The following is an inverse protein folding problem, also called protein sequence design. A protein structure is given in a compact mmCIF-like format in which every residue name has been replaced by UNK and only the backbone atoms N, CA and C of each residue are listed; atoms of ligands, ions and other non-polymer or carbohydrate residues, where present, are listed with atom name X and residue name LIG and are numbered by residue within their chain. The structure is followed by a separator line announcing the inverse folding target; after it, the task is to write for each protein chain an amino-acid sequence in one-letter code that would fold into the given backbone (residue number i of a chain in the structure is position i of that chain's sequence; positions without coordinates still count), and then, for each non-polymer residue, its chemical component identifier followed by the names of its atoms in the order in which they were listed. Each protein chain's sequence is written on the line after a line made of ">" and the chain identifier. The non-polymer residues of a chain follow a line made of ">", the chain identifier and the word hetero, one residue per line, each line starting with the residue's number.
data_IF_106705877563
#
_entry.id   IF_106705877563
#
_cell.length_a   1.000
_cell.length_b   1.000
_cell.length_c   1.000
_cell.angle_alpha   90.00
_cell.angle_beta   90.00
_cell.angle_gamma   90.00
#
_symmetry.space_group_name_H-M   'P 1'
#
loop_
_entity.id
_entity.type
_entity.pdbx_description
1 polymer ?
#
# COMPACT_ATOMS: atom_id res chain seq x y z
N UNK A 1 -0.57 12.85 5.31
CA UNK A 1 0.11 12.42 3.99
C UNK A 1 -0.40 11.33 3.65
N UNK A 2 0.12 10.67 2.34
CA UNK A 2 -0.86 9.55 1.84
C UNK A 2 0.63 8.73 1.61
N UNK A 3 0.38 7.48 2.50
CA UNK A 3 1.69 6.15 1.81
C UNK A 3 1.49 5.11 0.78
N UNK A 4 1.99 4.69 0.24
CA UNK A 4 1.45 3.59 -0.71
C UNK A 4 2.79 2.10 -0.67
N UNK A 5 2.45 1.41 -0.01
CA UNK A 5 3.79 0.25 -0.20
C UNK A 5 2.98 -0.64 -0.84
N UNK A 6 3.92 -1.27 -2.25
CA UNK A 6 3.26 -1.76 -2.79
C UNK A 6 4.68 -3.51 -3.20
N UNK A 7 3.85 -4.13 -3.94
CA UNK A 7 4.80 -5.45 -4.38
C UNK A 7 4.17 -6.86 -3.60
N UNK A 8 5.18 -7.83 -3.89
CA UNK A 8 5.12 -9.14 -3.73
C UNK A 8 5.45 -9.78 -2.85
N UNK A 9 6.66 -9.58 -2.07
CA UNK A 9 7.28 -9.27 -0.88
C UNK A 9 6.35 -9.17 0.28
N UNK A 10 5.40 -10.11 0.62
CA UNK A 10 4.81 -9.73 2.01
C UNK A 10 5.45 -9.65 3.10
N UNK A 11 6.66 -10.12 3.52
CA UNK A 11 7.04 -10.28 4.66
C UNK A 11 7.81 -8.68 5.02
N UNK A 12 8.70 -8.07 3.62
CA UNK A 12 8.97 -6.85 3.77
C UNK A 12 7.83 -5.52 3.98
N UNK A 13 6.96 -6.03 3.27
CA UNK A 13 6.13 -5.39 3.07
C UNK A 13 5.21 -5.25 4.51
N UNK A 14 4.86 -6.21 4.92
CA UNK A 14 4.64 -6.41 6.94
C UNK A 14 5.15 -5.75 7.56
N UNK A 15 6.55 -5.79 7.71
CA UNK A 15 7.32 -4.93 8.30
C UNK A 15 7.64 -3.62 8.11
N UNK A 16 7.24 -3.36 7.24
CA UNK A 16 7.97 -1.48 6.76
C UNK A 16 6.07 -1.23 7.29
N UNK A 17 5.37 -1.73 7.42
CA UNK A 17 3.83 -1.56 7.77
C UNK A 17 3.75 -1.15 9.39
N UNK A 18 4.23 -2.11 9.76
CA UNK A 18 4.62 -2.46 11.17
C UNK A 18 5.54 -1.09 11.40
N UNK A 19 6.75 -0.85 11.10
CA UNK A 19 7.44 0.34 11.00
C UNK A 19 6.16 1.97 11.37
N UNK A 20 5.99 2.03 10.21
CA UNK A 20 4.97 2.86 9.74
C UNK A 20 4.20 3.52 10.67
N UNK A 21 3.56 2.14 11.26
CA UNK A 21 2.20 2.74 11.90
C UNK A 21 3.03 2.83 13.43
N UNK A 22 3.93 2.28 13.60
CA UNK A 22 4.94 2.61 14.88
C UNK A 22 5.16 4.11 14.80
N UNK A 23 5.83 4.72 14.13
CA UNK A 23 6.34 6.24 13.45
C UNK A 23 5.35 7.04 13.75
N UNK A 24 4.15 6.58 13.27
CA UNK A 24 2.93 7.95 13.13
C UNK A 24 1.68 8.03 13.77
N UNK A 25 2.07 6.93 14.87
CA UNK A 25 1.07 7.25 15.56
C UNK A 25 1.65 6.55 16.89
N UNK A 26 1.62 7.52 17.92
CA UNK A 26 2.25 7.15 19.28
C UNK A 26 1.57 6.36 19.99
N UNK A 27 2.22 5.46 20.77
CA UNK A 27 1.94 4.04 21.25
C UNK A 27 0.42 4.54 22.45
N UNK A 28 0.58 5.71 22.79
CA UNK A 28 -0.61 6.21 23.74
C UNK A 28 -2.11 6.60 23.35
N UNK A 29 -2.05 7.20 21.64
CA UNK A 29 -3.48 7.01 21.13
C UNK A 29 -3.60 6.29 19.91
N UNK A 30 -2.68 4.83 19.93
CA UNK A 30 -3.13 4.22 18.95
C UNK A 30 -4.70 3.80 18.79
N UNK A 31 -5.05 3.24 19.79
CA UNK A 31 -6.57 2.89 20.20
C UNK A 31 -7.51 3.89 19.57
N UNK A 32 -7.28 5.04 19.40
CA UNK A 32 -8.56 6.20 18.96
C UNK A 32 -7.47 6.97 18.08
N UNK A 33 -6.38 7.00 17.22
CA UNK A 33 -6.36 7.38 16.34
C UNK A 33 -5.60 6.75 14.93
N UNK A 34 -5.69 4.79 15.32
CA UNK A 34 -5.15 4.18 14.01
C UNK A 34 -6.70 3.21 13.88
N UNK A 35 -7.05 3.44 12.71
CA UNK A 35 -8.24 2.42 12.40
C UNK A 35 -7.79 1.90 10.89
N UNK A 36 -7.80 0.13 10.99
CA UNK A 36 -6.94 -0.45 9.91
C UNK A 36 -8.31 -1.39 9.09
N UNK A 37 -8.55 -0.84 7.95
CA UNK A 37 -9.43 -1.64 7.07
C UNK A 37 -8.93 -2.97 6.18
N UNK A 38 -9.59 -3.90 5.72
CA UNK A 38 -9.42 -4.35 5.06
C UNK A 38 -9.73 -4.12 3.24
N UNK A 39 -9.21 -4.03 2.18
CA UNK A 39 -8.83 -3.13 1.32
C UNK A 39 -10.10 -4.13 0.57
N UNK A 40 -10.06 -5.35 0.50
CA UNK A 40 -11.02 -6.22 -0.18
C UNK A 40 -12.56 -5.89 -0.28
N UNK A 41 -12.86 -5.59 1.15
CA UNK A 41 -14.11 -5.82 1.57
C UNK A 41 -14.86 -4.07 2.01
N UNK A 42 -13.91 -2.81 2.49
CA UNK A 42 -13.65 -1.79 2.59
C UNK A 42 -14.57 -0.53 1.46
N UNK A 43 -14.95 -0.46 1.69
CA UNK A 43 -15.74 0.74 0.88
C UNK A 43 -14.45 2.24 0.46
N UNK A 44 -14.20 2.60 -0.64
CA UNK A 44 -13.60 3.63 -0.06
C UNK A 44 -13.71 4.83 -0.07
N UNK A 45 -15.13 5.34 0.02
CA UNK A 45 -15.57 6.71 0.78
C UNK A 45 -15.54 6.22 2.29
N UNK A 46 -16.17 5.15 2.88
CA UNK A 46 -15.24 4.76 4.77
C UNK A 46 -13.93 5.17 4.88
N UNK A 47 -13.06 4.65 4.23
CA UNK A 47 -11.83 4.65 4.03
C UNK A 47 -11.29 6.58 3.98
N UNK A 48 -12.19 6.86 3.27
CA UNK A 48 -11.82 8.19 2.90
C UNK A 48 -12.18 9.17 4.27
N UNK A 49 -13.16 9.05 4.47
CA UNK A 49 -13.96 9.76 5.53
C UNK A 49 -13.29 9.41 6.86
N UNK A 50 -12.80 7.95 7.30
CA UNK A 50 -11.78 7.87 8.18
C UNK A 50 -10.29 8.51 8.23
N UNK A 51 -10.23 8.83 6.90
CA UNK A 51 -8.77 9.66 6.74
C UNK A 51 -9.20 11.25 6.91
N UNK A 52 -10.09 11.74 6.67
CA UNK A 52 -10.35 12.95 6.87
C UNK A 52 -10.59 13.57 7.99
N UNK A 53 -11.48 12.38 8.87
CA UNK A 53 -11.65 12.61 10.46
C UNK A 53 -10.34 13.09 11.14
N UNK A 54 -10.17 14.46 11.82
CA UNK A 54 -9.49 14.94 12.34
C UNK A 54 -9.13 13.70 14.14
N UNK A 55 -7.68 13.49 13.89
CA UNK A 55 -7.66 13.48 15.69
C UNK A 55 -7.84 14.08 16.63
N UNK A 56 -8.15 12.69 17.91
CA UNK A 56 -8.42 13.87 19.16
C UNK A 56 -6.96 14.15 19.46
N UNK A 57 -5.88 13.89 19.79
CA UNK A 57 -4.62 14.19 20.01
C UNK A 57 -3.62 14.09 19.12
N UNK A 58 -2.73 14.53 18.62
CA UNK A 58 -1.04 14.37 17.76
C UNK A 58 -2.02 13.20 16.25
N UNK A 59 -1.10 12.35 15.75
CA UNK A 59 -1.35 12.12 14.27
C UNK A 59 -2.32 10.79 14.37
N UNK A 60 -3.10 11.01 13.28
CA UNK A 60 -3.89 10.27 12.83
C UNK A 60 -3.54 9.05 11.74
N UNK A 61 -3.85 7.47 11.76
CA UNK A 61 -3.61 7.05 10.48
C UNK A 61 -4.27 6.10 10.26
N UNK A 62 -4.54 5.88 8.96
CA UNK A 62 -6.08 4.89 8.78
C UNK A 62 -5.00 4.43 7.11
N UNK A 63 -4.87 2.75 7.82
CA UNK A 63 -4.18 1.60 6.94
C UNK A 63 -5.42 0.81 6.14
N UNK A 64 -5.11 0.49 5.15
CA UNK A 64 -5.54 0.05 4.14
C UNK A 64 -4.67 -1.28 3.65
N UNK A 65 -4.96 -2.60 4.23
CA UNK A 65 -4.29 -3.48 4.20
C UNK A 65 -4.87 -4.16 2.40
N UNK A 66 -4.35 -4.93 1.69
CA UNK A 66 -4.41 -6.41 0.62
C UNK A 66 -5.37 -4.99 -0.37
N UNK A 67 -4.98 -4.11 -0.88
CA UNK A 67 -6.08 -2.85 -1.29
C UNK A 67 -5.73 -3.30 -3.03
N UNK A 68 -6.63 -3.97 -3.41
CA UNK A 68 -6.62 -4.08 -4.95
C UNK A 68 -6.89 -3.23 -5.78
N UNK A 69 -6.90 -1.76 -5.51
CA UNK A 69 -7.01 -0.43 -5.96
C UNK A 69 -6.29 -0.10 -7.13
N UNK A 70 -4.97 -0.46 -7.45
CA UNK A 70 -4.06 -0.36 -8.23
C UNK A 70 -3.58 -1.60 -8.63
N UNK A 71 -4.26 -2.21 -8.64
CA UNK A 71 -3.75 -3.84 -9.41
C UNK A 71 -4.56 -4.35 -11.21
N UNK A 72 -3.67 -4.85 -12.03
CA UNK A 72 -4.50 -5.14 -13.23
C UNK A 72 -5.18 -6.23 -12.94
N UNK A 73 -6.71 -5.96 -13.68
CA UNK A 73 -8.00 -6.71 -12.99
C UNK A 73 -9.16 -6.72 -12.35
N UNK A 74 -8.67 -5.34 -11.29
CA UNK A 74 -9.94 -4.66 -10.50
C UNK A 74 -11.03 -4.87 -11.50
N UNK A 75 -11.43 -5.20 -12.37
CA UNK A 75 -12.43 -4.75 -13.59
C UNK A 75 -12.74 -6.59 -13.85
N UNK A 76 -13.77 -6.84 -12.85
CA UNK A 76 -14.91 -7.79 -13.64
C UNK A 76 -14.40 -9.18 -14.13
N UNK A 77 -14.34 -10.59 -13.18
CA UNK A 77 -14.46 -11.90 -13.66
C UNK A 77 -16.04 -11.72 -13.76
N UNK A 78 -16.57 -11.81 -15.40
CA UNK A 78 -18.15 -11.32 -15.34
C UNK A 78 -19.04 -12.92 -15.70
N UNK A 79 -18.95 -13.49 -14.98
CA UNK A 79 -19.31 -14.77 -14.67
C UNK A 79 -19.37 -15.28 -13.87
N UNK A 80 -19.49 -15.01 -12.24
CA UNK A 80 -19.86 -15.79 -11.51
C UNK A 80 -20.87 -15.11 -10.60
N UNK A 81 -22.68 -15.65 -10.17
CA UNK A 81 -23.62 -14.78 -10.36
C UNK A 81 -23.36 -15.03 -8.57
N UNK A 82 -22.60 -15.92 -7.69
CA UNK A 82 -22.26 -15.50 -6.23
C UNK A 82 -21.15 -14.43 -5.54
N UNK A 83 -20.93 -13.33 -6.76
CA UNK A 83 -20.22 -12.24 -6.32
C UNK A 83 -20.55 -11.04 -6.36
N UNK A 84 -22.03 -10.89 -6.13
CA UNK A 84 -22.39 -9.62 -6.34
C UNK A 84 -22.24 -9.23 -4.33
N UNK A 85 -21.86 -10.10 -3.63
CA UNK A 85 -21.51 -9.52 -2.03
C UNK A 85 -20.46 -8.86 -1.94
N UNK A 86 -19.54 -9.15 -3.15
CA UNK A 86 -17.80 -8.39 -2.83
C UNK A 86 -17.65 -7.62 -3.70
N UNK A 87 -17.63 -5.92 -2.73
CA UNK A 87 -18.03 -4.56 -3.21
C UNK A 87 -16.66 -4.57 -4.13
N UNK A 88 -16.66 -4.98 -5.40
CA UNK A 88 -16.10 -3.99 -6.76
C UNK A 88 -15.65 -2.14 -6.44
N UNK A 89 -14.87 -1.50 -6.35
CA UNK A 89 -14.79 -0.47 -6.32
C UNK A 89 -15.59 -0.18 -7.77
N UNK A 90 -16.94 0.72 -8.05
CA UNK A 90 -17.82 1.27 -8.72
C UNK A 90 -16.84 2.52 -9.19
N UNK A 91 -17.61 2.68 -10.82
CA UNK A 91 -16.86 3.10 -11.51
C UNK A 91 -16.83 4.85 -10.52
N UNK A 92 -17.93 4.92 -9.82
CA UNK A 92 -17.43 6.32 -9.03
C UNK A 92 -16.80 6.51 -7.97
N UNK A 93 -16.45 5.16 -7.33
CA UNK A 93 -15.75 5.07 -6.16
C UNK A 93 -13.80 5.62 -6.17
N UNK A 94 -13.79 5.04 -7.72
CA UNK A 94 -12.39 5.03 -8.37
C UNK A 94 -11.90 6.99 -8.94
N UNK A 95 -13.27 7.83 -8.81
CA UNK A 95 -12.83 8.82 -8.94
C UNK A 95 -12.97 9.57 -7.56
N UNK A 96 -13.50 9.35 -6.65
CA UNK A 96 -13.24 9.75 -4.99
C UNK A 96 -11.66 9.46 -4.87
N UNK A 97 -11.36 8.72 -5.26
CA UNK A 97 -9.95 8.27 -4.68
C UNK A 97 -9.19 8.99 -5.28
N UNK A 98 -9.38 8.80 -6.73
CA UNK A 98 -8.03 9.85 -7.78
C UNK A 98 -8.03 11.30 -7.08
N UNK A 99 -9.43 11.67 -6.56
CA UNK A 99 -9.49 13.04 -6.47
C UNK A 99 -9.17 13.38 -5.29
N UNK A 100 -8.97 12.36 -3.98
CA UNK A 100 -7.86 12.38 -2.72
C UNK A 100 -6.70 12.11 -3.09
N UNK A 101 -6.21 11.51 -4.42
CA UNK A 101 -4.42 11.56 -4.14
C UNK A 101 -4.36 12.64 -4.76
N UNK A 102 -5.06 13.66 -5.51
CA UNK A 102 -4.74 14.56 -6.10
C UNK A 102 -4.74 16.15 -4.81
N UNK A 103 -5.87 15.80 -4.17
CA UNK A 103 -6.26 17.10 -3.07
C UNK A 103 -4.78 17.10 -1.66
N UNK A 104 -4.62 15.70 -1.48
CA UNK A 104 -3.96 15.10 -0.55
C UNK A 104 -5.05 15.26 0.77
N UNK A 105 -4.33 15.38 2.03
CA UNK A 105 -4.86 15.09 3.26
C UNK A 105 -5.00 16.01 4.40
N UNK A 106 -5.69 16.51 4.59
CA UNK A 106 -5.40 17.54 5.82
C UNK A 106 -4.20 17.07 6.95
N UNK A 107 -3.57 17.98 7.20
CA UNK A 107 -2.21 17.96 8.20
C UNK A 107 -2.87 17.31 9.54
N UNK A 108 -1.93 16.68 10.01
CA UNK A 108 -2.32 15.82 11.15
C UNK A 108 -2.38 14.62 10.95
N UNK A 109 -3.09 14.06 9.51
CA UNK A 109 -4.16 12.81 8.96
C UNK A 109 -3.22 12.27 7.92
N UNK A 110 -3.26 11.01 8.26
CA UNK A 110 -2.47 10.00 7.32
C UNK A 110 -3.06 8.75 6.97
N UNK A 111 -2.93 8.31 5.84
CA UNK A 111 -3.29 7.17 5.08
C UNK A 111 -2.15 6.18 4.52
N UNK A 112 -2.07 5.05 4.68
CA UNK A 112 -1.20 3.57 4.28
C UNK A 112 -1.97 3.04 3.56
N UNK A 113 -1.45 2.83 2.58
CA UNK A 113 -2.08 2.00 1.51
C UNK A 113 -1.23 0.81 1.18
N UNK A 114 -1.63 -0.43 1.33
CA UNK A 114 -0.51 -1.89 1.18
C UNK A 114 -1.47 -2.42 0.28
N UNK A 115 -0.35 -2.81 -1.04
CA UNK A 115 -1.22 -3.42 -2.59
C UNK A 115 0.08 -4.49 -2.69
N UNK A 116 -0.84 -5.63 -2.18
CA UNK A 116 0.38 -7.09 -2.07
C UNK A 116 0.56 -7.34 -3.65
N UNK A 117 0.78 -6.13 -4.73
CA UNK A 117 0.54 -6.49 -5.79
C UNK A 117 1.17 -5.09 -6.64
N UNK A 118 1.91 -5.72 -7.96
CA UNK A 118 2.44 -4.35 -8.87
C UNK A 118 1.59 -3.53 -9.15
N UNK A 119 1.69 -2.17 -9.25
CA UNK A 119 0.75 -1.27 -9.60
C UNK A 119 0.56 -1.38 -11.32
N UNK A 120 -0.78 -1.55 -11.94
CA UNK A 120 -0.84 -1.27 -13.18
C UNK A 120 -0.78 0.75 -13.48
N UNK A 121 0.52 1.21 -14.03
CA UNK A 121 0.73 2.31 -14.41
C UNK A 121 -0.58 2.79 -15.30
N UNK A 122 -1.35 2.10 -15.73
CA UNK A 122 -2.34 2.59 -17.22
C UNK A 122 -3.54 2.58 -16.37
N UNK A 123 -3.72 2.25 -15.04
CA UNK A 123 -5.24 2.98 -14.45
C UNK A 123 -4.84 4.22 -13.92
N UNK A 124 -5.84 5.18 -14.21
CA UNK A 124 -6.26 6.65 -13.46
C UNK A 124 -5.73 6.70 -12.03
N UNK A 125 -6.17 5.97 -11.16
CA UNK A 125 -5.95 5.78 -9.61
C UNK A 125 -4.26 5.23 -9.89
N UNK A 126 -3.78 4.56 -10.61
CA UNK A 126 -1.98 4.57 -10.33
C UNK A 126 -1.51 6.43 -10.62
N UNK A 127 -2.27 6.57 -11.90
CA UNK A 127 -1.61 7.99 -12.89
C UNK A 127 -1.49 8.80 -11.74
N UNK A 128 -2.86 9.17 -11.40
CA UNK A 128 -3.04 10.07 -9.41
C UNK A 128 -2.05 9.88 -8.61
N UNK A 129 -2.03 8.75 -8.17
CA UNK A 129 -0.88 7.70 -7.36
C UNK A 129 0.74 8.55 -7.78
N UNK A 130 1.24 8.51 -8.83
CA UNK A 130 2.35 8.77 -9.31
C UNK A 130 2.59 10.40 -9.58
N UNK A 131 1.37 11.00 -9.94
CA UNK A 131 1.35 12.50 -9.98
C UNK A 131 1.68 12.65 -8.53
N UNK A 132 0.53 12.15 -7.44
CA UNK A 132 1.18 12.75 -5.97
C UNK A 132 2.37 12.30 -5.80
N UNK A 133 2.80 11.65 -5.73
CA UNK A 133 4.34 11.28 -5.83
C UNK A 133 5.54 12.33 -6.45
N UNK A 134 5.13 12.21 -7.75
CA UNK A 134 5.96 13.22 -8.10
C UNK A 134 5.87 15.24 -7.83
N UNK A 135 4.80 15.63 -7.29
CA UNK A 135 4.21 17.01 -6.63
C UNK A 135 5.45 17.57 -5.83
N UNK A 136 5.38 19.08 -5.93
CA UNK A 136 6.52 19.56 -4.89
C UNK A 136 5.28 20.57 -3.68
N UNK A 137 5.61 20.41 -2.72
CA UNK A 137 6.09 19.18 -1.89
C UNK A 137 4.85 17.67 -2.48
N UNK A 138 5.78 16.46 -2.29
CA UNK A 138 5.01 14.98 -2.52
C UNK A 138 4.03 14.78 -1.21
N UNK A 139 3.01 14.47 -1.92
CA UNK A 139 1.43 14.37 -1.57
C UNK A 139 1.39 12.48 -0.77
N UNK A 140 1.87 11.86 -1.82
CA UNK A 140 2.34 10.45 -1.84
C UNK A 140 3.51 10.14 -1.55
N UNK A 141 4.26 9.15 -0.72
CA UNK A 141 5.28 8.52 -0.72
C UNK A 141 5.12 7.27 -0.62
N UNK A 142 5.38 6.61 -2.31
CA UNK A 142 5.77 5.56 -2.41
C UNK A 142 6.72 4.81 -2.53
N UNK A 143 6.67 3.43 -1.97
CA UNK A 143 7.40 2.96 -1.69
C UNK A 143 7.22 1.32 -2.73
N UNK A 144 8.11 0.21 -3.40
CA UNK A 144 7.76 -0.70 -3.73
C UNK A 144 9.21 -1.52 -2.67
N UNK A 145 8.69 -2.65 -2.88
CA UNK A 145 9.04 -4.46 -2.35
C UNK A 145 8.59 -5.61 -3.49
N UNK A 146 9.49 -5.49 -5.04
CA UNK A 146 9.23 -6.20 -5.56
C UNK A 146 9.96 -7.93 -4.53
N UNK A 147 8.83 -8.78 -4.92
CA UNK A 147 9.23 -10.79 -4.69
C UNK A 147 10.27 -11.19 -5.02
N UNK A 148 10.77 -12.14 -5.16
CA UNK A 148 11.72 -12.99 -5.90
C UNK A 148 10.92 -12.93 -7.27
N UNK A 149 11.89 -13.37 -8.23
CA UNK A 149 11.32 -13.43 -9.60
C UNK A 149 11.77 -15.01 -9.90
N UNK A 150 11.23 -15.82 -10.31
CA UNK A 150 11.12 -17.68 -10.58
C UNK A 150 12.01 -17.49 -11.89
N UNK A 151 11.65 -16.81 -12.98
CA UNK A 151 11.96 -16.19 -14.00
C UNK A 151 13.49 -15.90 -14.37
N UNK A 152 13.91 -14.85 -13.64
CA UNK A 152 15.48 -14.01 -13.39
C UNK A 152 15.76 -14.76 -11.98
N UNK A 153 16.41 -15.82 -12.08
CA UNK A 153 17.49 -16.40 -11.05
C UNK A 153 18.46 -15.03 -10.47
N UNK A 154 19.10 -14.13 -11.15
CA UNK A 154 19.74 -13.09 -10.84
C UNK A 154 18.42 -11.96 -10.27
N UNK A 155 17.81 -11.93 -10.13
CA UNK A 155 16.85 -10.81 -9.85
C UNK A 155 16.35 -11.25 -8.36
N UNK A 156 16.31 -12.69 -8.08
CA UNK A 156 15.91 -13.13 -6.77
C UNK A 156 17.30 -13.49 -6.06
N UNK A 157 18.67 -14.06 -6.19
CA UNK A 157 19.71 -13.51 -6.12
C UNK A 157 19.91 -12.29 -5.33
N UNK A 158 19.82 -11.37 -6.26
CA UNK A 158 20.13 -9.88 -5.63
C UNK A 158 18.95 -9.68 -4.83
N UNK A 159 17.84 -9.83 -4.79
CA UNK A 159 16.84 -9.71 -3.72
C UNK A 159 16.99 -10.35 -2.52
N UNK A 160 17.38 -11.74 -2.47
CA UNK A 160 17.84 -12.26 -1.20
C UNK A 160 19.38 -11.97 -0.43
N UNK A 161 20.23 -11.32 -1.63
CA UNK A 161 21.31 -10.53 -0.46
C UNK A 161 21.29 -8.96 -0.38
N UNK A 162 20.08 -8.55 -1.10
CA UNK A 162 19.40 -6.98 -0.38
C UNK A 162 18.41 -7.41 0.87
N UNK A 163 17.53 -8.28 1.24
CA UNK A 163 17.07 -8.72 2.45
C UNK A 163 18.50 -9.15 3.74
N UNK A 164 18.89 -10.15 3.15
CA UNK A 164 19.68 -10.85 3.76
C UNK A 164 21.08 -9.52 4.92
N UNK A 165 21.11 -8.00 3.76
CA UNK A 165 21.88 -6.97 4.30
C UNK A 165 20.99 -6.50 5.69
N UNK A 166 19.45 -6.22 5.20
CA UNK A 166 18.77 -5.76 5.98
C UNK A 166 18.20 -6.28 7.19
N UNK A 167 18.39 -7.63 7.56
CA UNK A 167 17.81 -8.52 8.71
C UNK A 167 19.57 -8.99 9.11
N UNK A 168 20.59 -8.03 9.18
CA UNK A 168 21.94 -8.22 9.54
C UNK A 168 22.88 -9.37 9.27
N UNK A 169 21.89 -10.73 8.79
CA UNK A 169 23.00 -11.66 8.44
C UNK A 169 22.89 -11.35 7.24
N UNK A 170 23.75 -10.52 6.68
CA UNK A 170 24.61 -10.83 5.25
C UNK A 170 25.22 -11.98 4.83
N UNK A 171 24.12 -12.22 3.83
CA UNK A 171 24.74 -13.44 2.42
C UNK A 171 25.69 -13.16 1.51
N UNK A 172 26.72 -14.00 1.13
CA UNK A 172 27.57 -13.89 0.22
C UNK A 172 26.75 -14.12 -1.32
N UNK A 173 27.31 -13.70 -2.24
CA UNK A 173 26.07 -13.67 -3.24
C UNK A 173 26.41 -15.29 -4.37
N UNK A 174 27.64 -15.71 -3.60
CA UNK A 174 27.94 -17.18 -4.27
C UNK A 174 26.70 -18.48 -3.39
N UNK A 175 26.88 -18.04 -1.64
CA UNK A 175 26.03 -18.73 -1.15
C UNK A 175 24.46 -18.09 -1.08
N UNK A 176 23.78 -17.17 -1.97
CA UNK A 176 22.46 -16.67 -2.36
C UNK A 176 22.23 -18.01 -3.55
N UNK A 177 23.40 -17.86 -4.26
CA UNK A 177 23.05 -18.74 -5.71
C UNK A 177 22.82 -20.32 -5.51
N UNK A 178 22.95 -20.71 -3.95
CA UNK A 178 22.73 -21.98 -3.53
C UNK A 178 21.60 -22.36 -3.09
N UNK A 179 20.37 -20.95 -3.02
CA UNK A 179 19.50 -21.23 -2.12
C UNK A 179 18.16 -20.50 -3.08
N UNK A 180 18.39 -20.22 -4.40
CA UNK A 180 17.74 -19.98 -5.72
C UNK A 180 17.44 -21.13 -6.64
#
# INVERSE_FOLDING_TARGET
>A
MIYTLHGEDAFSLSAEEKRLTTDLVSAQWRSVNLTVFDGQTARISEVINAARTPSFFGDRLVVVRDCPWFAPGARKKKDDPEAEANHVPDSGSSKVLVDLLKEGLPAGCNLLLVAPKAINKTLSTSKALLEGAAAKPPRVLLREFPGPDPYKPERTVSWLVGYARDTAQGIDQNAAQLLV
#
